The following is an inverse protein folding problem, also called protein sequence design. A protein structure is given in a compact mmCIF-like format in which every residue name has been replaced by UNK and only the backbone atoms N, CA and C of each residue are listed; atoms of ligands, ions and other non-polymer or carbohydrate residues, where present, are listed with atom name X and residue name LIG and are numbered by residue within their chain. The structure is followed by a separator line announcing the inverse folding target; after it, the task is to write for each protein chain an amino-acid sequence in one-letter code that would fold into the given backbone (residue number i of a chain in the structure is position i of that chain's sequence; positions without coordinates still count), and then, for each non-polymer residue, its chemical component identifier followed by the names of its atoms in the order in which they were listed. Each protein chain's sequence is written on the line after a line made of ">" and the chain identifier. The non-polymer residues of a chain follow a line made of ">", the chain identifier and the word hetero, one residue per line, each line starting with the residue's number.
data_IF_578250958629
#
_entry.id   IF_578250958629
#
_cell.length_a   1.000
_cell.length_b   1.000
_cell.length_c   1.000
_cell.angle_alpha   90.00
_cell.angle_beta   90.00
_cell.angle_gamma   90.00
#
_symmetry.space_group_name_H-M   'P 1'
#
loop_
_entity.id
_entity.type
_entity.pdbx_description
1 polymer ?
#
# COMPACT_ATOMS: atom_id res chain seq x y z
N UNK A 1 -0.30 -20.50 -4.61
CA UNK A 1 -1.22 -19.46 -4.34
C UNK A 1 -0.66 -18.01 -4.55
N UNK A 2 -0.88 -17.16 -5.63
CA UNK A 2 -0.33 -16.05 -6.11
C UNK A 2 0.06 -14.99 -4.05
N UNK A 3 1.63 -14.94 -4.44
CA UNK A 3 1.88 -13.91 -3.38
C UNK A 3 1.87 -12.28 -3.86
N UNK A 4 1.55 -12.02 -2.41
CA UNK A 4 0.86 -10.30 -2.59
C UNK A 4 2.10 -9.40 -2.64
N UNK A 5 3.05 -9.80 -1.63
CA UNK A 5 3.86 -9.24 -1.20
C UNK A 5 5.54 -10.15 -1.73
N UNK A 6 6.70 -9.57 -1.99
CA UNK A 6 8.29 -9.84 -2.19
C UNK A 6 8.63 -9.75 -0.66
N UNK A 7 8.20 -9.37 0.44
CA UNK A 7 8.90 -9.32 1.44
C UNK A 7 10.17 -10.42 1.89
N UNK A 8 10.24 -12.15 0.97
CA UNK A 8 11.56 -12.21 1.39
C UNK A 8 12.45 -12.15 0.90
N UNK A 9 12.33 -11.38 -0.65
CA UNK A 9 13.52 -10.38 -1.24
C UNK A 9 13.92 -9.47 -0.33
N UNK A 10 13.57 -9.01 0.95
CA UNK A 10 13.93 -8.12 1.74
C UNK A 10 14.89 -8.81 2.82
N UNK A 11 15.14 -10.45 2.94
CA UNK A 11 15.58 -10.87 3.98
C UNK A 11 16.83 -11.08 3.41
N UNK A 12 17.78 -10.95 4.90
CA UNK A 12 19.50 -11.22 5.21
C UNK A 12 19.40 -12.34 5.68
N UNK A 13 19.89 -13.75 5.59
CA UNK A 13 20.42 -14.78 5.88
C UNK A 13 19.19 -15.14 6.73
N UNK A 14 17.43 -15.13 5.65
CA UNK A 14 16.71 -15.75 6.28
C UNK A 14 16.13 -14.75 7.63
N UNK A 15 16.47 -13.34 7.82
CA UNK A 15 16.44 -12.63 9.26
C UNK A 15 15.91 -10.86 8.15
N UNK A 16 14.65 -10.39 8.77
CA UNK A 16 14.32 -9.53 8.25
C UNK A 16 15.59 -8.03 7.86
N UNK A 17 15.72 -7.79 7.04
CA UNK A 17 16.75 -6.54 6.95
C UNK A 17 15.82 -5.25 6.57
N UNK A 18 16.02 -3.87 7.59
CA UNK A 18 15.53 -2.86 7.65
C UNK A 18 15.93 -1.82 8.07
N UNK A 19 15.68 -0.59 7.79
CA UNK A 19 15.92 0.46 8.44
C UNK A 19 15.38 0.55 10.07
N UNK A 20 15.66 1.22 11.08
CA UNK A 20 14.80 0.96 12.20
C UNK A 20 14.16 3.06 12.42
N UNK A 21 15.02 3.82 11.81
CA UNK A 21 14.71 5.13 11.67
C UNK A 21 14.30 5.69 10.74
N UNK A 22 13.69 7.15 10.75
CA UNK A 22 13.11 7.96 10.01
C UNK A 22 13.02 9.19 10.26
N UNK A 23 13.20 10.31 9.66
CA UNK A 23 13.56 9.88 8.24
C UNK A 23 14.78 9.72 7.99
N UNK A 24 15.35 9.42 6.91
CA UNK A 24 16.94 8.91 6.21
C UNK A 24 17.34 10.07 5.61
N UNK A 25 18.40 10.10 5.95
CA UNK A 25 18.84 11.47 5.55
C UNK A 25 19.74 10.87 4.15
N UNK A 26 19.47 11.75 2.96
CA UNK A 26 19.79 11.47 1.95
C UNK A 26 20.79 12.87 1.58
N UNK A 27 22.09 12.18 0.72
CA UNK A 27 22.60 13.02 0.03
C UNK A 27 22.98 12.64 -1.34
N UNK A 28 23.11 13.78 -2.44
CA UNK A 28 23.09 13.53 -3.20
C UNK A 28 23.71 14.18 -4.35
N UNK A 29 25.37 13.29 -4.75
CA UNK A 29 26.42 13.48 -5.32
C UNK A 29 26.08 14.40 -6.27
N UNK A 30 27.46 15.49 -6.34
CA UNK A 30 27.39 16.29 -7.55
C UNK A 30 27.20 15.79 -9.13
N UNK A 31 27.14 15.94 -10.07
CA UNK A 31 27.24 15.52 -11.53
C UNK A 31 28.56 15.80 -11.81
N UNK A 32 29.51 14.79 -12.03
CA UNK A 32 30.88 15.24 -12.67
C UNK A 32 31.27 14.50 -14.30
N UNK A 33 29.95 14.50 -15.19
CA UNK A 33 30.25 14.24 -16.17
C UNK A 33 30.19 15.13 -17.15
N UNK A 34 31.03 14.96 -17.70
CA UNK A 34 31.48 16.59 -18.98
C UNK A 34 30.60 16.55 -19.88
N UNK A 35 29.91 15.08 -20.72
CA UNK A 35 28.42 14.81 -21.82
C UNK A 35 27.74 15.32 -20.58
N UNK A 36 27.32 15.76 -19.55
CA UNK A 36 25.86 16.62 -19.62
C UNK A 36 26.26 17.52 -19.03
N UNK A 37 27.25 18.14 -19.07
CA UNK A 37 27.27 19.83 -18.13
C UNK A 37 25.71 20.96 -18.32
N UNK A 38 25.08 20.98 -17.13
CA UNK A 38 24.44 21.95 -17.28
C UNK A 38 22.98 21.13 -17.14
N UNK A 39 23.07 19.81 -17.16
CA UNK A 39 22.22 18.85 -16.33
C UNK A 39 21.77 18.42 -15.19
N UNK A 40 22.87 18.89 -14.38
CA UNK A 40 22.94 18.51 -12.87
C UNK A 40 21.84 18.92 -11.94
N UNK A 41 20.80 19.67 -12.17
CA UNK A 41 19.74 20.16 -11.78
C UNK A 41 18.71 19.53 -12.24
N UNK A 42 18.91 19.02 -13.33
CA UNK A 42 17.21 18.06 -13.95
C UNK A 42 17.66 16.74 -13.10
N UNK A 43 18.89 16.43 -13.10
CA UNK A 43 18.52 14.73 -12.58
C UNK A 43 18.69 14.50 -11.23
N UNK A 44 19.47 15.73 -10.50
CA UNK A 44 18.67 16.00 -9.11
C UNK A 44 17.53 16.39 -8.60
N UNK A 45 16.47 16.47 -9.51
CA UNK A 45 14.88 17.15 -9.29
C UNK A 45 14.41 15.64 -9.33
N UNK A 46 14.88 14.92 -10.55
CA UNK A 46 14.37 13.37 -10.86
C UNK A 46 14.58 12.70 -9.20
N UNK A 47 15.84 12.82 -8.54
CA UNK A 47 15.89 12.37 -7.41
C UNK A 47 14.78 12.71 -6.73
N UNK A 48 14.92 13.77 -6.06
CA UNK A 48 13.83 14.47 -5.23
C UNK A 48 12.45 14.41 -5.09
N UNK A 49 12.12 14.03 -6.64
CA UNK A 49 10.90 14.00 -7.40
C UNK A 49 10.41 12.33 -6.97
N UNK A 50 11.60 11.26 -7.16
CA UNK A 50 11.38 10.01 -6.73
C UNK A 50 11.57 9.40 -4.80
N UNK A 51 11.72 10.50 -4.34
CA UNK A 51 11.90 10.82 -2.55
C UNK A 51 10.56 10.94 -2.52
N UNK A 52 10.11 12.06 -2.79
CA UNK A 52 8.77 11.98 -2.60
C UNK A 52 7.45 11.08 -3.05
N UNK A 53 8.04 10.72 -3.81
CA UNK A 53 6.67 9.72 -4.62
C UNK A 53 6.86 8.63 -3.74
N UNK A 54 7.73 7.83 -2.64
CA UNK A 54 8.14 6.92 -2.36
C UNK A 54 7.41 6.95 -1.38
N UNK A 55 7.75 8.61 -0.20
CA UNK A 55 7.12 8.82 1.06
C UNK A 55 5.87 9.25 0.82
N UNK A 56 4.93 9.65 -0.40
CA UNK A 56 3.47 9.65 -0.71
C UNK A 56 3.15 8.47 -0.74
N UNK A 57 3.47 7.75 -1.40
CA UNK A 57 3.14 6.03 -1.67
C UNK A 57 2.70 5.65 -0.23
N UNK A 58 3.53 5.69 -0.05
CA UNK A 58 4.22 4.71 1.75
C UNK A 58 3.37 5.74 2.53
N UNK A 59 2.38 7.16 2.41
CA UNK A 59 2.05 7.48 3.35
C UNK A 59 2.86 8.62 4.46
N UNK A 60 3.92 8.53 4.28
CA UNK A 60 4.70 8.90 5.38
C UNK A 60 5.60 7.64 5.95
N UNK A 61 5.60 6.32 6.09
CA UNK A 61 5.51 5.31 6.45
C UNK A 61 7.20 5.41 6.32
N UNK A 62 7.91 5.65 5.14
CA UNK A 62 9.03 5.62 4.91
C UNK A 62 9.00 7.18 4.50
N UNK A 63 10.18 8.36 5.03
CA UNK A 63 10.40 9.72 4.94
C UNK A 63 12.22 9.92 4.40
N UNK A 64 12.22 11.16 3.95
CA UNK A 64 13.67 11.79 3.78
C UNK A 64 13.77 12.85 3.89
N UNK A 65 14.88 12.99 4.08
CA UNK A 65 15.66 14.51 4.31
C UNK A 65 16.57 14.56 3.57
N UNK A 66 16.57 15.35 2.39
CA UNK A 66 17.75 16.14 1.56
C UNK A 66 19.35 16.50 2.65
N UNK A 67 20.35 16.02 3.06
CA UNK A 67 21.33 17.15 3.19
C UNK A 67 22.44 17.26 2.02
N UNK A 68 22.93 18.24 2.74
CA UNK A 68 24.19 18.86 1.82
C UNK A 68 25.42 18.08 2.12
N UNK A 69 25.98 17.28 2.79
CA UNK A 69 27.07 16.75 3.08
C UNK A 69 27.15 15.34 3.40
N UNK A 70 27.91 14.55 2.65
CA UNK A 70 28.06 12.83 2.60
C UNK A 70 28.08 12.51 3.98
N UNK A 71 28.82 13.23 5.02
CA UNK A 71 28.96 12.85 6.48
C UNK A 71 27.61 12.98 7.17
N UNK A 72 26.70 13.75 7.41
CA UNK A 72 25.78 13.39 7.50
C UNK A 72 24.28 12.21 6.80
N UNK A 73 24.58 11.95 5.96
CA UNK A 73 24.03 11.10 4.86
C UNK A 73 23.83 9.48 5.28
N UNK A 74 22.57 8.48 5.39
CA UNK A 74 22.65 7.26 5.41
C UNK A 74 22.33 6.36 3.85
N UNK A 75 21.83 7.47 3.27
CA UNK A 75 22.25 7.27 1.98
C UNK A 75 22.54 8.14 1.29
N UNK A 76 23.42 7.10 0.22
CA UNK A 76 24.34 8.64 -0.91
C UNK A 76 23.94 7.90 -2.27
N UNK A 77 23.56 8.86 -3.08
CA UNK A 77 23.29 8.82 -4.63
C UNK A 77 24.53 9.22 -5.13
N UNK A 78 24.75 8.47 -5.97
CA UNK A 78 26.33 8.37 -6.47
C UNK A 78 25.42 8.33 -8.25
N UNK A 79 26.45 9.08 -9.18
CA UNK A 79 26.27 8.92 -10.91
C UNK A 79 26.62 8.42 -11.27
N UNK A 80 26.61 7.20 -12.06
CA UNK A 80 28.25 6.39 -12.72
C UNK A 80 27.62 6.56 -14.51
N UNK A 81 28.92 5.93 -14.95
CA UNK A 81 29.11 5.76 -16.48
C UNK A 81 28.03 4.71 -16.37
N UNK A 82 27.05 4.37 -17.27
CA UNK A 82 26.04 2.93 -17.68
C UNK A 82 27.19 1.96 -18.39
N UNK A 83 27.07 0.70 -17.30
CA UNK A 83 27.44 -0.29 -17.69
C UNK A 83 26.73 -1.24 -18.54
N UNK A 84 27.30 -2.15 -19.13
CA UNK A 84 26.42 -3.18 -20.55
C UNK A 84 25.31 -4.50 -19.75
N UNK A 85 25.86 -4.44 -18.55
CA UNK A 85 25.31 -5.42 -17.92
C UNK A 85 24.10 -4.58 -16.34
N UNK A 86 23.91 -3.70 -16.28
CA UNK A 86 22.83 -2.93 -14.67
C UNK A 86 23.17 -1.72 -15.54
N UNK A 87 22.16 -0.72 -15.05
CA UNK A 87 21.92 0.44 -15.28
C UNK A 87 21.39 1.25 -13.57
N UNK A 88 21.82 0.58 -12.30
CA UNK A 88 21.97 1.31 -11.43
C UNK A 88 22.27 -0.19 -10.27
N UNK A 89 23.02 0.63 -9.54
CA UNK A 89 22.89 -0.53 -8.38
C UNK A 89 22.90 -0.09 -6.92
N UNK A 90 22.61 -0.97 -5.99
CA UNK A 90 22.58 -0.35 -4.47
C UNK A 90 22.92 -1.41 -3.78
N UNK A 91 24.06 -0.74 -2.52
CA UNK A 91 24.54 -1.65 -1.85
C UNK A 91 24.78 -1.48 -0.33
N UNK A 92 24.18 -2.41 0.59
CA UNK A 92 23.56 -2.22 1.33
C UNK A 92 25.00 -2.23 2.88
N UNK A 93 24.75 -1.36 3.86
CA UNK A 93 25.63 -2.06 5.27
C UNK A 93 24.41 -2.17 6.21
N UNK A 94 24.87 -3.29 6.88
CA UNK A 94 23.81 -3.63 7.69
C UNK A 94 24.77 -4.19 9.02
N UNK A 95 23.79 -4.63 10.35
CA UNK A 95 24.52 -5.05 11.19
C UNK A 95 24.45 -6.02 11.72
N UNK A 96 25.02 -7.24 12.64
CA UNK A 96 24.63 -8.11 12.85
C UNK A 96 23.35 -8.52 13.22
N UNK A 97 22.85 -7.90 13.87
CA UNK A 97 21.11 -7.69 13.84
C UNK A 97 20.09 -7.55 12.68
N UNK A 98 20.82 -7.06 11.04
CA UNK A 98 20.11 -6.82 10.22
C UNK A 98 19.64 -5.66 10.01
N UNK A 99 19.94 -4.32 11.33
CA UNK A 99 20.19 -3.38 11.12
C UNK A 99 20.83 -2.50 9.51
N UNK A 100 19.96 -2.06 8.80
CA UNK A 100 20.45 -0.98 8.01
C UNK A 100 20.99 0.14 8.36
N UNK A 101 22.14 0.31 8.32
CA UNK A 101 22.64 1.92 8.62
C UNK A 101 23.49 2.75 7.15
N UNK A 102 23.37 2.26 6.31
CA UNK A 102 23.65 2.80 5.30
C UNK A 102 23.27 2.29 3.97
N UNK A 103 23.11 2.97 2.92
CA UNK A 103 23.33 2.71 1.34
C UNK A 103 24.01 3.50 0.26
N UNK A 104 24.53 2.50 -0.62
CA UNK A 104 25.34 3.12 -1.59
C UNK A 104 24.69 3.00 -2.86
N UNK A 105 23.88 3.85 -3.61
CA UNK A 105 23.40 3.85 -4.76
C UNK A 105 23.68 5.00 -6.01
N UNK A 106 23.70 3.80 -6.76
CA UNK A 106 24.55 4.44 -8.10
C UNK A 106 23.64 4.26 -9.10
N UNK A 107 23.89 5.42 -9.98
CA UNK A 107 22.60 5.52 -10.64
C UNK A 107 23.15 5.85 -12.23
N UNK A 108 23.62 4.64 -13.31
CA UNK A 108 23.52 4.37 -14.80
C UNK A 108 23.36 5.66 -15.40
N UNK A 109 24.18 6.52 -15.74
CA UNK A 109 23.69 7.62 -16.71
C UNK A 109 24.44 7.21 -18.10
N UNK A 110 23.94 7.14 -19.65
CA UNK A 110 24.46 7.31 -20.68
C UNK A 110 25.07 8.65 -21.17
N UNK A 111 25.97 8.34 -21.95
CA UNK A 111 26.34 9.38 -22.74
C UNK A 111 25.51 9.37 -24.30
N UNK A 112 24.90 8.53 -24.67
CA UNK A 112 23.89 8.65 -25.96
C UNK A 112 24.87 7.77 -27.05
N UNK A 113 26.05 7.14 -26.77
CA UNK A 113 27.00 6.30 -27.80
C UNK A 113 26.81 4.97 -27.62
N UNK A 114 26.10 4.55 -26.14
CA UNK A 114 25.53 3.08 -26.47
C UNK A 114 24.18 3.36 -25.49
N UNK A 115 23.16 2.65 -25.98
CA UNK A 115 22.11 2.82 -25.22
C UNK A 115 21.45 3.77 -25.65
N UNK A 116 21.20 4.45 -26.69
CA UNK A 116 20.70 5.76 -26.83
C UNK A 116 19.20 5.85 -26.63
N UNK A 117 18.57 5.02 -26.90
CA UNK A 117 17.34 4.59 -26.18
C UNK A 117 16.95 5.20 -24.23
N UNK A 118 18.47 4.93 -23.61
CA UNK A 118 18.27 5.21 -22.48
C UNK A 118 18.35 6.55 -21.83
N UNK A 119 18.52 7.46 -23.28
CA UNK A 119 18.40 8.71 -22.86
C UNK A 119 17.01 8.95 -22.41
N UNK A 120 16.06 8.02 -22.62
CA UNK A 120 14.75 8.81 -22.52
C UNK A 120 14.77 9.08 -21.13
N UNK A 121 14.37 10.25 -20.40
CA UNK A 121 14.32 10.75 -19.32
C UNK A 121 12.91 9.95 -18.27
N UNK A 122 12.44 8.94 -18.85
CA UNK A 122 11.44 8.05 -18.23
C UNK A 122 12.32 6.89 -17.55
N UNK A 123 13.21 6.54 -18.62
CA UNK A 123 13.98 5.25 -18.39
C UNK A 123 15.30 5.81 -17.47
N UNK A 124 15.55 6.50 -17.10
CA UNK A 124 16.37 6.82 -16.22
C UNK A 124 15.50 7.19 -14.99
N UNK A 125 14.62 8.20 -15.10
CA UNK A 125 13.55 7.89 -13.59
C UNK A 125 12.76 6.80 -13.26
N UNK A 126 12.56 5.94 -14.00
CA UNK A 126 12.30 5.09 -14.03
C UNK A 126 13.58 3.90 -12.69
N UNK A 127 14.62 3.90 -13.51
CA UNK A 127 16.24 3.58 -12.56
C UNK A 127 16.18 4.25 -11.15
N UNK A 128 16.29 5.48 -11.33
CA UNK A 128 16.01 6.06 -9.68
C UNK A 128 15.11 5.36 -9.02
N UNK A 129 13.94 5.51 -9.37
CA UNK A 129 12.93 5.04 -8.62
C UNK A 129 13.45 3.47 -7.73
N UNK A 130 13.73 2.54 -8.89
CA UNK A 130 14.00 1.50 -8.13
C UNK A 130 14.86 1.38 -7.29
N UNK A 131 16.00 1.96 -7.78
CA UNK A 131 17.17 2.03 -6.78
C UNK A 131 17.07 2.47 -5.73
N UNK A 132 16.32 3.39 -4.96
CA UNK A 132 15.46 4.26 -3.79
C UNK A 132 14.73 3.40 -3.42
N UNK A 133 14.11 2.47 -4.10
CA UNK A 133 13.12 1.28 -3.77
C UNK A 133 14.10 0.14 -2.65
N UNK A 134 15.32 -0.41 -3.71
CA UNK A 134 16.35 -0.36 -2.93
C UNK A 134 17.04 -0.02 -1.65
N UNK A 135 17.05 1.23 -1.86
CA UNK A 135 17.61 2.00 -0.65
C UNK A 135 16.99 1.83 0.91
N UNK A 136 15.49 1.51 0.61
CA UNK A 136 14.40 1.47 1.61
C UNK A 136 14.58 0.21 1.55
N UNK A 137 15.23 -0.68 0.95
CA UNK A 137 15.30 -1.69 1.66
C UNK A 137 14.67 -3.21 1.12
N UNK A 138 13.91 -2.85 -0.06
CA UNK A 138 12.90 -3.32 -0.71
C UNK A 138 14.15 -4.73 -1.73
N UNK A 139 13.75 -5.87 -1.80
CA UNK A 139 14.26 -6.79 -2.83
C UNK A 139 13.40 -6.61 -4.08
N UNK A 140 13.46 -7.53 -5.24
CA UNK A 140 12.98 -7.72 -6.29
C UNK A 140 11.67 -8.27 -6.51
N UNK A 141 10.97 -7.45 -6.94
CA UNK A 141 9.44 -7.98 -6.89
C UNK A 141 9.07 -8.92 -8.23
N UNK A 142 8.29 -9.96 -8.57
CA UNK A 142 7.92 -11.08 -9.36
C UNK A 142 6.78 -10.78 -10.12
N UNK A 143 6.50 -9.03 -9.71
CA UNK A 143 5.08 -8.57 -10.85
C UNK A 143 5.82 -7.79 -11.72
N UNK A 144 5.48 -8.23 -12.87
CA UNK A 144 6.11 -7.29 -14.26
C UNK A 144 5.56 -5.62 -13.70
N UNK A 145 4.31 -5.39 -13.38
CA UNK A 145 3.93 -4.15 -13.35
C UNK A 145 4.35 -3.29 -11.94
N UNK A 146 5.06 -4.00 -11.31
CA UNK A 146 5.98 -3.16 -10.25
C UNK A 146 7.27 -2.74 -10.30
N UNK A 147 7.72 -1.22 -9.71
CA UNK A 147 8.61 -0.77 -10.16
C UNK A 147 10.03 -1.21 -9.46
N UNK A 148 9.87 -2.52 -8.64
CA UNK A 148 10.84 -3.44 -8.28
C UNK A 148 11.31 -4.54 -9.42
N UNK A 149 10.06 -4.77 -10.36
CA UNK A 149 10.37 -5.80 -10.63
C UNK A 149 11.83 -6.21 -11.90
N UNK A 150 12.32 -7.16 -11.96
CA UNK A 150 13.67 -7.25 -12.88
C UNK A 150 13.22 -8.74 -13.58
N UNK A 151 13.66 -8.93 -15.00
CA UNK A 151 14.52 -7.67 -15.95
C UNK A 151 13.60 -6.20 -15.77
N UNK A 152 14.47 -5.48 -15.79
CA UNK A 152 13.78 -3.50 -16.12
C UNK A 152 12.36 -3.82 -17.15
N UNK A 153 11.43 -3.04 -17.11
CA UNK A 153 9.97 -2.81 -17.89
C UNK A 153 10.13 -1.46 -17.84
N UNK A 154 10.01 -0.92 -19.65
CA UNK A 154 9.99 0.39 -20.00
C UNK A 154 8.43 0.66 -19.93
N UNK A 155 8.65 2.29 -19.51
CA UNK A 155 7.19 2.40 -19.40
C UNK A 155 6.72 3.01 -17.76
N UNK A 156 7.23 1.57 -16.93
CA UNK A 156 6.59 1.47 -15.71
C UNK A 156 7.40 2.43 -14.53
N UNK A 157 7.06 3.62 -14.61
CA UNK A 157 7.54 4.97 -14.34
C UNK A 157 7.12 5.33 -12.87
N UNK A 158 6.28 4.79 -12.14
CA UNK A 158 5.12 4.45 -10.65
C UNK A 158 5.31 3.79 -10.06
N UNK A 159 5.35 4.04 -8.85
CA UNK A 159 5.12 2.66 -7.84
C UNK A 159 3.70 2.17 -7.39
N UNK A 160 4.13 0.80 -7.64
CA UNK A 160 2.48 -0.09 -7.65
C UNK A 160 2.41 0.01 -5.97
N UNK A 161 0.49 -0.91 -6.21
CA UNK A 161 0.11 -0.91 -5.10
C UNK A 161 1.12 -2.56 -4.24
N UNK A 162 1.47 -3.24 -5.53
CA UNK A 162 2.65 -4.49 -4.75
C UNK A 162 3.56 -3.75 -4.14
N UNK A 163 4.45 -2.90 -4.38
CA UNK A 163 5.42 -2.20 -4.26
C UNK A 163 5.10 -1.59 -2.76
N UNK A 164 4.29 -0.41 -2.65
CA UNK A 164 3.38 -0.25 -1.43
C UNK A 164 3.14 -0.87 -0.27
N UNK A 165 2.76 -2.01 -0.99
CA UNK A 165 2.02 -3.16 0.00
C UNK A 165 3.52 -3.82 0.85
N UNK A 166 4.11 -4.38 0.02
CA UNK A 166 5.46 -4.41 0.52
C UNK A 166 6.78 -3.97 1.17
N UNK A 167 6.48 -2.62 1.41
CA UNK A 167 6.94 -1.73 1.96
C UNK A 167 6.27 -2.13 4.00
N UNK A 168 5.03 -1.95 3.22
CA UNK A 168 4.19 -1.78 4.32
C UNK A 168 4.43 -2.94 5.42
N UNK A 169 4.47 -3.92 4.66
CA UNK A 169 4.84 -4.86 5.77
C UNK A 169 6.00 -5.07 5.93
N UNK A 170 7.16 -4.83 5.24
CA UNK A 170 8.85 -5.34 5.70
C UNK A 170 8.63 -4.06 7.23
N UNK A 171 8.70 -2.82 6.87
CA UNK A 171 7.80 -1.88 8.31
C UNK A 171 7.33 -2.09 9.56
N UNK A 172 6.55 -3.20 9.11
CA UNK A 172 5.52 -3.63 10.87
C UNK A 172 5.78 -4.39 11.19
N UNK A 173 6.99 -5.35 10.47
CA UNK A 173 7.32 -6.15 11.03
C UNK A 173 9.01 -6.00 11.70
N UNK A 174 9.29 -6.58 13.00
CA UNK A 174 10.62 -6.49 13.67
C UNK A 174 11.76 -6.42 12.65
N UNK A 175 13.07 -5.75 12.82
CA UNK A 175 13.90 -6.00 12.81
C UNK A 175 14.63 -7.18 12.97
N UNK A 176 15.41 -8.01 12.34
CA UNK A 176 16.10 -9.37 12.63
C UNK A 176 14.94 -10.45 12.60
N UNK A 177 13.52 -10.24 12.18
CA UNK A 177 12.98 -11.31 12.52
C UNK A 177 13.16 -12.12 11.41
N UNK A 178 12.61 -13.48 12.24
CA UNK A 178 12.98 -15.26 11.13
C UNK A 178 11.21 -15.46 10.88
N UNK A 179 11.03 -15.81 9.21
CA UNK A 179 9.78 -16.27 9.33
C UNK A 179 9.16 -16.79 10.33
N UNK A 180 9.76 -17.69 11.07
CA UNK A 180 9.21 -18.65 12.04
C UNK A 180 8.58 -17.69 13.37
N UNK A 181 9.32 -16.93 13.53
CA UNK A 181 8.95 -15.66 14.14
C UNK A 181 7.84 -14.66 13.91
N UNK A 182 7.92 -14.35 12.76
CA UNK A 182 6.34 -14.14 11.90
C UNK A 182 5.42 -14.84 11.81
N UNK A 183 5.46 -15.99 11.72
CA UNK A 183 4.20 -16.74 11.66
C UNK A 183 3.66 -17.40 13.20
N UNK A 184 4.58 -17.40 14.21
CA UNK A 184 4.23 -17.37 15.66
C UNK A 184 3.41 -16.08 15.80
N UNK A 185 4.11 -14.63 15.39
CA UNK A 185 3.32 -13.88 15.61
C UNK A 185 1.80 -13.56 15.30
N UNK A 186 1.46 -13.69 13.86
CA UNK A 186 0.07 -14.25 13.36
C UNK A 186 -0.55 -14.99 13.37
N UNK A 187 -0.37 -16.11 13.94
CA UNK A 187 -0.55 -17.31 14.20
C UNK A 187 -0.99 -18.17 12.93
N UNK A 188 0.09 -17.96 12.28
CA UNK A 188 -0.41 -18.52 10.79
C UNK A 188 1.20 -19.52 10.31
N UNK A 189 0.89 -20.79 10.01
CA UNK A 189 1.57 -21.65 9.48
C UNK A 189 2.31 -21.14 8.04
N UNK A 190 3.21 -21.51 7.89
CA UNK A 190 4.50 -21.50 6.89
C UNK A 190 5.80 -21.46 7.37
N UNK A 191 6.45 -21.80 5.50
CA UNK A 191 8.07 -21.32 5.75
C UNK A 191 8.52 -20.25 5.24
N UNK A 192 7.21 -19.69 4.08
CA UNK A 192 7.98 -18.37 3.24
C UNK A 192 7.09 -17.62 3.74
N UNK A 193 7.49 -16.29 3.79
CA UNK A 193 7.18 -14.95 4.54
C UNK A 193 5.93 -14.48 3.61
N UNK A 194 6.13 -14.25 2.38
CA UNK A 194 5.20 -13.86 1.85
C UNK A 194 3.77 -14.78 1.49
N UNK A 195 3.43 -16.23 1.67
CA UNK A 195 2.76 -17.02 2.15
C UNK A 195 2.00 -16.86 3.25
N UNK A 196 3.07 -16.62 4.40
CA UNK A 196 1.96 -16.22 5.89
C UNK A 196 1.33 -14.71 5.52
N UNK A 197 1.91 -13.94 4.74
CA UNK A 197 1.62 -12.50 5.17
C UNK A 197 0.24 -12.92 3.68
N UNK A 198 0.11 -13.50 2.81
CA UNK A 198 -0.89 -13.77 1.94
C UNK A 198 -2.19 -14.39 2.75
N UNK A 199 -1.72 -15.47 3.61
CA UNK A 199 -2.84 -16.36 4.49
C UNK A 199 -3.62 -15.34 5.59
N UNK A 200 -2.36 -14.13 6.07
CA UNK A 200 -2.79 -13.03 7.15
C UNK A 200 -4.25 -12.28 6.29
N UNK A 201 -3.70 -11.89 5.44
CA UNK A 201 -4.55 -10.86 4.45
C UNK A 201 -5.96 -11.42 4.68
N UNK A 202 -5.79 -12.90 3.67
CA UNK A 202 -7.24 -13.76 3.53
C UNK A 202 -7.78 -13.81 4.21
N UNK A 203 -7.21 -14.09 5.71
CA UNK A 203 -8.27 -14.15 6.42
C UNK A 203 -8.59 -13.15 7.67
N UNK A 204 -8.60 -11.80 6.91
CA UNK A 204 -9.08 -10.80 7.57
C UNK A 204 -9.55 -10.18 6.26
N UNK A 205 -9.64 -10.85 5.09
CA UNK A 205 -10.12 -10.21 4.08
C UNK A 205 -11.94 -10.83 4.39
N UNK A 206 -13.07 -10.09 4.38
CA UNK A 206 -14.45 -10.64 4.51
C UNK A 206 -14.70 -11.12 3.26
N UNK A 207 -15.44 -12.64 3.46
CA UNK A 207 -15.84 -13.20 2.54
C UNK A 207 -16.60 -12.55 1.32
N UNK A 208 -16.42 -12.38 -0.08
CA UNK A 208 -17.87 -11.91 -0.84
C UNK A 208 -19.15 -12.11 0.02
N UNK A 209 -19.39 -13.17 0.61
CA UNK A 209 -20.89 -13.55 1.16
C UNK A 209 -20.88 -12.43 2.33
N UNK A 210 -19.90 -12.39 3.73
CA UNK A 210 -19.88 -11.59 4.98
C UNK A 210 -19.91 -10.00 4.55
N UNK A 211 -19.59 -9.43 2.88
CA UNK A 211 -19.45 -8.46 2.75
C UNK A 211 -20.94 -8.49 1.92
N UNK A 212 -22.00 -9.03 1.25
CA UNK A 212 -23.23 -8.74 1.28
C UNK A 212 -24.03 -8.90 2.39
N UNK A 213 -23.54 -9.62 3.32
CA UNK A 213 -24.77 -9.77 4.80
C UNK A 213 -24.46 -8.65 5.52
N UNK A 214 -23.56 -8.13 5.63
CA UNK A 214 -22.96 -6.40 5.99
C UNK A 214 -23.80 -5.59 5.04
N UNK A 215 -24.00 -5.64 4.10
CA UNK A 215 -24.97 -5.01 3.07
C UNK A 215 -26.10 -4.90 3.13
N UNK A 216 -26.57 -5.76 3.43
CA UNK A 216 -28.06 -6.12 3.55
C UNK A 216 -28.59 -5.60 4.93
N UNK A 217 -28.75 -4.10 4.82
CA UNK A 217 -29.93 -3.88 5.92
C UNK A 217 -31.12 -4.45 6.10
N UNK A 218 -30.62 -5.57 7.16
CA UNK A 218 -32.11 -6.33 8.06
C UNK A 218 -32.78 -5.46 8.45
N UNK A 219 -34.26 -4.92 7.80
CA UNK A 219 -35.08 -4.62 8.85
C UNK A 219 -34.97 -4.71 10.49
N UNK A 220 -34.66 -3.60 10.88
CA UNK A 220 -34.91 -3.97 12.66
C UNK A 220 -36.39 -3.77 12.93
N UNK A 221 -37.12 -5.31 13.36
CA UNK A 221 -38.30 -5.21 13.82
C UNK A 221 -38.17 -4.49 14.94
N UNK A 222 -38.84 -3.60 14.92
CA UNK A 222 -39.55 -2.49 16.41
C UNK A 222 -40.86 -3.14 17.04
N UNK A 223 -40.34 -4.47 17.79
CA UNK A 223 -41.51 -5.22 18.60
C UNK A 223 -42.11 -4.31 19.36
N UNK A 224 -41.70 -2.85 19.56
CA UNK A 224 -42.91 -1.87 20.39
C UNK A 224 -44.25 -1.44 19.37
N UNK A 225 -43.41 -0.78 17.71
CA UNK A 225 -44.58 -0.38 17.07
C UNK A 225 -45.46 -1.37 16.50
N UNK A 226 -44.89 -2.97 16.09
CA UNK A 226 -45.84 -3.81 16.07
C UNK A 226 -47.14 -3.76 17.22
N UNK A 227 -46.67 -3.93 18.65
CA UNK A 227 -47.62 -4.00 19.70
C UNK A 227 -48.64 -2.95 19.29
N UNK A 228 -48.21 -1.56 19.61
CA UNK A 228 -48.87 -0.89 19.19
C UNK A 228 -50.11 -0.78 18.21
N UNK A 229 -49.76 -1.37 16.77
CA UNK A 229 -49.86 -1.45 15.57
C UNK A 229 -51.68 -2.90 15.96
N UNK A 230 -50.59 -3.48 16.88
CA UNK A 230 -51.88 -4.63 17.01
C UNK A 230 -52.87 -4.14 18.57
N UNK A 231 -52.17 -2.89 19.05
CA UNK A 231 -53.31 -2.37 19.97
C UNK A 231 -54.70 -1.45 19.12
N UNK A 232 -53.96 -0.75 18.68
CA UNK A 232 -54.79 0.62 17.86
C UNK A 232 -55.61 -0.49 16.75
N UNK A 233 -55.08 -1.77 15.96
CA UNK A 233 -56.11 -2.49 15.36
C UNK A 233 -57.09 -3.28 16.18
N UNK A 234 -57.38 -3.59 17.23
CA UNK A 234 -58.05 -4.26 18.09
C UNK A 234 -59.09 -2.86 18.56
N UNK A 235 -58.22 -1.71 19.02
CA UNK A 235 -58.85 -0.72 19.14
C UNK A 235 -60.34 -0.41 18.25
N UNK A 236 -59.60 -0.04 17.11
CA UNK A 236 -60.44 0.28 16.22
C UNK A 236 -61.91 -0.86 15.67
N UNK A 237 -61.40 -2.56 15.85
CA UNK A 237 -62.32 -3.50 15.73
C UNK A 237 -63.82 -3.60 16.99
N UNK A 238 -63.10 -3.00 17.91
CA UNK A 238 -63.83 -2.78 19.04
C UNK A 238 -64.84 -1.80 19.13
N UNK A 239 -63.98 -0.92 18.49
CA UNK A 239 -65.23 0.38 17.97
C UNK A 239 -66.11 0.36 16.82
N UNK A 240 -65.97 -0.75 15.99
CA UNK A 240 -66.88 -1.13 14.87
C UNK A 240 -68.22 -1.69 15.40
N UNK A 241 -67.47 -2.83 16.47
CA UNK A 241 -68.64 -3.64 16.83
C UNK A 241 -69.20 -3.31 17.88
N UNK A 242 -69.20 -1.49 18.39
CA UNK A 242 -70.03 -0.94 19.27
C UNK A 242 -70.61 0.23 18.40
N UNK A 243 -70.90 -0.13 17.03
CA UNK A 243 -71.45 0.75 16.14
C UNK A 243 -72.64 0.98 16.16
N UNK A 244 -73.54 1.61 17.12
CA UNK A 244 -74.73 1.80 17.08
C UNK A 244 -75.84 2.76 16.35
N UNK A 245 -76.38 2.53 15.49
CA UNK A 245 -77.21 3.31 14.43
C UNK A 245 -77.57 4.18 15.85
N UNK A 246 -77.52 5.65 15.98
CA UNK A 246 -78.15 6.52 17.02
C UNK A 246 -80.02 6.16 16.46
N UNK A 247 -81.17 6.22 17.39
CA UNK A 247 -82.48 5.96 17.42
C UNK A 247 -82.95 7.01 16.72
N UNK A 248 -82.36 8.41 16.38
CA UNK A 248 -82.77 9.52 15.68
C UNK A 248 -82.16 9.09 13.51
N UNK A 249 -81.59 8.68 13.69
CA UNK A 249 -80.93 8.20 12.13
C UNK A 249 -81.82 6.83 11.93
N UNK A 250 -82.26 6.25 12.93
CA UNK A 250 -82.76 4.83 12.84
C UNK A 250 -84.43 5.52 12.12
N UNK A 251 -84.89 6.50 13.01
CA UNK A 251 -86.03 7.08 12.56
C UNK A 251 -86.28 8.20 11.33
N UNK A 252 -85.24 8.60 11.02
CA UNK A 252 -84.99 9.09 9.11
C UNK A 252 -84.62 7.80 8.37
N UNK A 253 -84.11 6.85 8.35
CA UNK A 253 -84.17 6.28 7.55
C UNK A 253 -85.54 5.47 7.47
N UNK A 254 -86.51 5.10 8.47
CA UNK A 254 -87.61 4.71 8.80
C UNK A 254 -88.66 5.26 8.19
N UNK A 255 -88.38 6.77 8.07
CA UNK A 255 -89.57 7.99 7.73
C UNK A 255 -89.03 7.72 5.91
N UNK A 256 -88.10 7.55 5.43
CA UNK A 256 -88.21 7.49 3.86
C UNK A 256 -88.57 6.31 2.95
N UNK A 257 -89.43 5.60 3.56
CA UNK A 257 -90.04 4.26 2.83
C UNK A 257 -91.61 4.88 3.45
N UNK A 258 -92.11 6.32 2.62
CA UNK A 258 -93.60 6.17 2.55
C UNK A 258 -93.47 7.31 1.11
#
# INVERSE_FOLDING_TARGET
>A
MQKHTYVAESLKNGRIMRWTFMPLNVYIAPMNFYSKQGQDMKYRHMVIRALEEWQKATRGKISFKVVNTLLESNVNIDWKRVERKALGHCYFSFDGANRLYGAEVAIGLTEGLVHADYMDESEVYHTILHEIGHAIGLGHSHNKADIMYTPHQRGVNSISQGDVLTVNWLYSLPQGATTAEVASRYGIGGSDIDEIITKFINKKTPSEFEKVKSSVKIPKRDLLEEQETLANLRKYHMALQNVQISDEMKKFFINKKK
#
